data_IF_089521141040
#
_entry.id   IF_089521141040
#
_cell.length_a   1.000
_cell.length_b   1.000
_cell.length_c   1.000
_cell.angle_alpha   90.00
_cell.angle_beta   90.00
_cell.angle_gamma   90.00
#
_symmetry.space_group_name_H-M   'P 1'
#
loop_
_entity.id
_entity.type
_entity.pdbx_description
1 polymer ?
#
# COMPACT_ATOMS: atom_id res chain seq x y z
N UNK A 1 -0.30 18.35 -5.68
CA UNK A 1 -0.40 17.22 -4.91
C UNK A 1 0.74 16.29 -6.28
N UNK A 2 1.41 15.01 -5.87
CA UNK A 2 1.76 14.02 -6.42
C UNK A 2 1.28 13.68 -7.68
N UNK A 3 1.34 13.28 -8.76
CA UNK A 3 0.72 12.21 -9.58
C UNK A 3 1.11 11.01 -9.55
N UNK A 4 0.27 9.88 -8.58
CA UNK A 4 0.40 8.80 -8.62
C UNK A 4 -0.20 7.76 -10.27
N UNK A 5 0.73 6.82 -10.25
CA UNK A 5 0.75 5.60 -11.55
C UNK A 5 -1.11 4.59 -11.12
N UNK A 6 -1.42 4.93 -9.65
CA UNK A 6 -2.45 3.74 -9.31
C UNK A 6 -3.13 4.66 -8.10
N UNK A 7 -4.06 4.52 -7.45
CA UNK A 7 -4.69 4.87 -6.79
C UNK A 7 -6.29 4.34 -6.52
N UNK A 8 -6.59 3.45 -5.36
CA UNK A 8 -7.75 3.03 -4.86
C UNK A 8 -7.72 3.81 -3.55
N UNK A 9 -9.22 4.01 -3.47
CA UNK A 9 -9.92 4.57 -2.34
C UNK A 9 -10.35 2.95 -1.47
N UNK A 10 -10.67 3.29 -0.47
CA UNK A 10 -10.44 1.89 0.92
C UNK A 10 -11.29 2.61 2.26
N UNK A 11 -11.34 1.73 2.82
CA UNK A 11 -12.24 2.28 4.50
C UNK A 11 -11.55 0.79 5.11
N UNK A 12 -11.30 1.88 6.29
CA UNK A 12 -11.04 1.04 7.56
C UNK A 12 -11.89 0.58 8.19
N UNK A 13 -11.72 -0.58 8.84
CA UNK A 13 -12.95 -1.33 9.70
C UNK A 13 -12.66 -1.70 11.27
N UNK A 14 -13.34 -1.23 12.29
CA UNK A 14 -13.71 -1.38 13.61
C UNK A 14 -12.51 -2.32 14.44
N UNK A 15 -12.58 -3.57 13.70
CA UNK A 15 -11.56 -5.15 14.03
C UNK A 15 -9.86 -4.74 13.93
N UNK A 16 -9.85 -3.76 13.27
CA UNK A 16 -8.36 -3.16 12.17
C UNK A 16 -8.19 -1.49 13.38
N UNK A 17 -8.47 -1.60 14.26
CA UNK A 17 -8.22 -0.18 15.19
C UNK A 17 -7.51 -1.13 16.88
N UNK A 18 -6.80 -0.66 17.30
CA UNK A 18 -6.45 -1.18 19.28
C UNK A 18 -7.42 -0.49 20.10
N UNK A 19 -7.03 -0.51 21.13
CA UNK A 19 -8.13 0.03 22.34
C UNK A 19 -8.04 1.37 22.37
N UNK A 20 -7.51 2.36 21.68
CA UNK A 20 -7.19 3.54 21.25
C UNK A 20 -8.00 4.14 20.49
N UNK A 21 -8.59 3.16 19.71
CA UNK A 21 -9.81 3.68 18.35
C UNK A 21 -8.69 4.49 17.20
N UNK A 22 -7.64 3.74 17.13
CA UNK A 22 -7.05 4.41 16.18
C UNK A 22 -6.09 2.79 15.33
N UNK A 23 -6.27 2.60 14.07
CA UNK A 23 -6.12 2.01 12.97
C UNK A 23 -4.25 1.33 13.66
N UNK A 24 -4.61 -0.13 13.83
CA UNK A 24 -3.15 -0.33 14.31
C UNK A 24 -2.13 -0.77 13.03
N UNK A 25 -0.71 -0.44 13.41
CA UNK A 25 0.48 -0.16 12.46
C UNK A 25 0.25 -1.30 11.68
N UNK A 26 0.36 -2.31 11.75
CA UNK A 26 0.35 -3.75 11.05
C UNK A 26 -0.37 -3.81 9.93
N UNK A 27 -1.71 -2.90 10.10
CA UNK A 27 -3.03 -3.12 9.18
C UNK A 27 -2.12 -1.98 7.77
N UNK A 28 -1.72 -0.99 8.15
CA UNK A 28 -1.05 0.03 7.04
C UNK A 28 -0.26 -0.69 5.76
N UNK A 29 0.32 -2.34 6.16
CA UNK A 29 1.04 -2.55 5.83
C UNK A 29 0.51 -3.42 4.79
N UNK A 30 -0.89 -4.42 5.36
CA UNK A 30 -1.75 -4.95 4.76
C UNK A 30 -2.56 -4.05 3.66
N UNK A 31 -2.70 -2.80 3.85
CA UNK A 31 -3.38 -1.92 3.02
C UNK A 31 -2.55 -1.70 2.08
N UNK A 32 -1.00 -1.08 1.78
CA UNK A 32 -0.39 -1.06 1.00
C UNK A 32 -0.04 -2.69 -0.25
N UNK A 33 -0.18 -3.66 0.80
CA UNK A 33 -0.05 -5.11 -0.28
C UNK A 33 -1.55 -5.11 -1.00
N UNK A 34 -2.37 -4.78 -0.57
CA UNK A 34 -3.63 -4.51 -1.84
C UNK A 34 -3.49 -3.98 -2.78
N UNK A 35 -3.14 -2.86 -2.51
CA UNK A 35 -2.78 -1.66 -3.75
C UNK A 35 -1.93 -1.95 -4.40
N UNK A 36 -0.90 -2.63 -4.03
CA UNK A 36 -0.14 -3.22 -5.27
C UNK A 36 -0.47 -4.53 -6.02
N UNK A 37 -1.24 -5.58 -5.27
CA UNK A 37 -1.96 -6.29 -5.96
C UNK A 37 -2.86 -5.77 -6.98
N UNK A 38 -3.79 -5.06 -6.46
CA UNK A 38 -4.97 -4.22 -7.34
C UNK A 38 -4.52 -3.88 -8.63
N UNK A 39 -3.25 -2.96 -8.57
CA UNK A 39 -2.67 -2.57 -9.15
C UNK A 39 -2.21 -3.30 -10.62
N UNK A 40 -1.47 -4.49 -10.23
CA UNK A 40 -0.96 -5.76 -11.06
C UNK A 40 -2.00 -6.27 -11.56
N UNK A 41 -3.67 -6.59 -10.96
CA UNK A 41 -4.42 -7.07 -12.01
C UNK A 41 -4.72 -6.15 -12.59
N UNK A 42 -4.92 -4.96 -12.41
CA UNK A 42 -5.24 -3.88 -13.50
C UNK A 42 -4.65 -3.76 -14.86
N UNK A 43 -3.39 -4.07 -14.39
CA UNK A 43 -2.58 -4.42 -15.49
C UNK A 43 -2.44 -5.74 -16.79
N UNK A 44 -3.15 -6.45 -15.98
CA UNK A 44 -3.03 -7.75 -16.25
C UNK A 44 -2.32 -8.86 -15.86
N UNK A 45 -1.78 -8.93 -15.05
CA UNK A 45 -0.59 -9.58 -14.41
C UNK A 45 -1.29 -9.75 -12.80
N UNK A 46 -0.82 -11.32 -12.86
CA UNK A 46 -1.33 -12.52 -11.73
C UNK A 46 0.22 -13.18 -11.00
N UNK A 47 -0.20 -12.87 -9.52
CA UNK A 47 1.39 -13.51 -8.74
C UNK A 47 1.40 -15.45 -9.15
N UNK A 48 0.03 -15.53 -9.00
CA UNK A 48 -0.23 -17.09 -9.30
C UNK A 48 0.29 -17.62 -10.71
N UNK A 49 -0.24 -17.12 -11.44
CA UNK A 49 0.63 -16.88 -12.98
C UNK A 49 1.82 -16.83 -13.12
N UNK A 50 2.59 -16.14 -12.38
CA UNK A 50 3.79 -16.04 -12.07
C UNK A 50 4.52 -17.33 -11.88
N UNK A 51 4.08 -17.76 -11.16
CA UNK A 51 4.19 -18.79 -10.01
C UNK A 51 4.62 -20.12 -10.71
N UNK A 52 2.98 -20.49 -11.80
CA UNK A 52 3.66 -21.14 -12.39
C UNK A 52 4.19 -21.59 -13.73
N UNK A 53 4.71 -20.25 -14.41
CA UNK A 53 5.44 -20.36 -15.01
C UNK A 53 6.95 -19.70 -13.98
N UNK A 54 7.11 -20.30 -12.64
CA UNK A 54 8.66 -20.22 -12.02
C UNK A 54 9.26 -18.65 -11.82
N UNK A 55 8.45 -17.83 -11.87
CA UNK A 55 8.73 -16.52 -11.64
C UNK A 55 7.91 -16.10 -10.20
N UNK A 56 8.50 -15.47 -9.12
CA UNK A 56 8.38 -15.36 -7.62
C UNK A 56 9.13 -13.96 -7.30
N UNK A 57 7.89 -13.28 -7.12
CA UNK A 57 8.35 -11.98 -6.83
C UNK A 57 7.83 -11.77 -5.25
N UNK A 58 9.13 -11.25 -4.40
CA UNK A 58 9.23 -11.24 -3.63
C UNK A 58 9.43 -9.79 -2.56
N UNK A 59 8.55 -9.76 -1.77
CA UNK A 59 9.08 -8.42 -0.88
C UNK A 59 10.62 -8.61 -0.11
N UNK A 60 12.04 -7.94 -0.31
CA UNK A 60 12.79 -7.70 -0.01
C UNK A 60 13.37 -6.80 1.03
N UNK A 61 12.22 -5.85 1.77
CA UNK A 61 12.39 -4.99 2.43
C UNK A 61 10.88 -4.02 2.26
N UNK A 62 11.00 -3.17 3.77
CA UNK A 62 10.27 -2.33 3.87
C UNK A 62 10.65 -1.33 4.51
N UNK A 63 10.11 0.22 4.13
CA UNK A 63 10.34 1.41 5.07
C UNK A 63 9.25 1.73 5.01
N UNK A 64 8.62 2.36 6.18
CA UNK A 64 7.21 3.32 6.32
C UNK A 64 7.16 4.06 7.24
N UNK A 65 6.88 5.33 7.00
CA UNK A 65 6.90 6.20 8.39
C UNK A 65 5.30 7.16 8.65
N UNK A 66 4.82 6.83 9.58
CA UNK A 66 3.47 6.87 10.51
C UNK A 66 3.58 8.45 10.24
N UNK A 67 2.51 9.13 9.86
CA UNK A 67 2.03 10.15 10.49
C UNK A 67 1.10 10.52 10.53
N UNK A 68 0.03 10.85 10.63
CA UNK A 68 -1.65 11.06 10.96
C UNK A 68 -2.32 9.44 10.90
N UNK A 69 -2.57 9.08 12.18
CA UNK A 69 -3.55 7.91 12.37
C UNK A 69 -4.73 8.30 11.84
N UNK A 70 -5.62 6.78 11.42
CA UNK A 70 -6.68 6.68 10.55
C UNK A 70 -7.35 5.77 11.87
N UNK A 71 -8.58 6.21 11.85
CA UNK A 71 -9.43 5.67 13.16
C UNK A 71 -11.07 4.41 11.91
N UNK A 72 -11.30 4.01 13.07
CA UNK A 72 -12.45 3.12 12.55
C UNK A 72 -13.15 3.73 11.29
N UNK A 73 -13.85 3.05 10.31
CA UNK A 73 -14.49 3.36 9.48
C UNK A 73 -14.34 4.65 8.78
N UNK A 74 -12.89 5.10 8.34
CA UNK A 74 -12.42 6.32 7.87
C UNK A 74 -12.40 5.97 6.55
N UNK A 75 -12.63 6.68 5.37
CA UNK A 75 -11.80 5.98 3.80
C UNK A 75 -10.86 6.91 4.10
N UNK A 76 -9.89 6.30 3.16
CA UNK A 76 -8.86 6.50 2.80
C UNK A 76 -7.94 6.44 1.54
N UNK A 77 -7.15 7.04 0.50
CA UNK A 77 -6.56 6.87 -0.72
C UNK A 77 -5.06 6.33 -0.29
N UNK A 78 -5.19 5.21 -0.98
CA UNK A 78 -4.06 4.32 -0.93
C UNK A 78 -3.33 4.72 -2.79
N UNK A 79 -2.31 5.03 -2.86
CA UNK A 79 -1.29 5.55 -4.21
C UNK A 79 -0.23 4.85 -4.22
N UNK A 80 0.23 4.32 -5.21
CA UNK A 80 1.54 4.00 -5.21
C UNK A 80 2.41 4.70 -6.86
N UNK A 81 3.62 4.68 -6.90
CA UNK A 81 4.40 4.96 -8.08
C UNK A 81 5.18 3.92 -7.80
N UNK A 82 5.85 3.22 -8.98
CA UNK A 82 6.86 2.29 -9.48
C UNK A 82 7.81 3.11 -9.64
N UNK A 83 9.09 2.29 -9.70
CA UNK A 83 10.16 2.97 -10.29
C UNK A 83 11.59 1.73 -10.27
N UNK A 84 12.36 1.38 -11.02
CA UNK A 84 13.37 0.65 -11.38
C UNK A 84 14.94 1.21 -10.33
N UNK A 85 15.54 0.22 -9.58
CA UNK A 85 16.66 0.87 -8.89
C UNK A 85 17.31 -0.46 -8.97
N UNK A 86 18.17 -0.45 -10.21
CA UNK A 86 19.00 -1.80 -10.64
C UNK A 86 18.48 -2.82 -10.83
N UNK A 87 18.70 -3.55 -10.20
CA UNK A 87 17.91 -5.56 -9.73
C UNK A 87 16.95 -5.39 -8.79
N UNK A 88 16.64 -4.26 -8.74
CA UNK A 88 15.40 -3.91 -7.63
C UNK A 88 14.31 -3.23 -8.32
N UNK A 89 12.88 -3.58 -8.12
CA UNK A 89 12.15 -2.95 -8.04
C UNK A 89 11.39 -2.22 -6.65
N UNK A 90 11.23 -1.01 -6.92
CA UNK A 90 10.85 -0.02 -5.64
C UNK A 90 9.06 0.32 -5.47
N UNK A 91 8.79 -0.10 -5.02
CA UNK A 91 6.91 0.88 -5.19
C UNK A 91 7.19 1.91 -3.67
N UNK A 92 6.84 3.24 -4.29
CA UNK A 92 6.43 4.13 -3.36
C UNK A 92 5.22 4.44 -3.21
N UNK A 93 4.84 4.30 -1.56
CA UNK A 93 3.10 4.42 -1.81
C UNK A 93 2.79 5.58 -0.08
N UNK A 94 2.10 5.93 -0.49
CA UNK A 94 1.48 6.82 0.22
C UNK A 94 -0.12 6.88 0.79
N UNK A 95 -0.50 7.13 1.53
CA UNK A 95 -1.94 6.48 2.08
C UNK A 95 -2.36 8.18 2.58
N UNK A 96 -3.47 8.66 2.46
CA UNK A 96 -4.28 9.62 2.63
C UNK A 96 -5.27 9.75 3.19
N UNK A 97 -6.00 10.15 4.25
CA UNK A 97 -6.89 10.22 4.99
C UNK A 97 -8.21 11.44 3.68
N UNK A 98 -9.13 10.49 3.39
CA UNK A 98 -9.82 11.40 2.33
C UNK A 98 -10.78 12.66 2.77
N UNK A 99 -10.95 12.63 4.11
CA UNK A 99 -11.63 13.44 4.53
C UNK A 99 -10.89 14.82 4.65
N UNK A 100 -9.72 15.50 4.54
CA UNK A 100 -8.79 16.46 4.82
C UNK A 100 -7.36 16.40 4.26
N UNK A 101 -7.30 15.06 3.49
CA UNK A 101 -5.81 14.73 2.72
C UNK A 101 -4.89 14.94 3.47
N UNK A 102 -5.06 14.26 4.56
CA UNK A 102 -4.03 14.40 5.63
C UNK A 102 -3.08 12.87 5.59
N UNK A 103 -1.83 13.51 5.08
CA UNK A 103 -0.74 12.29 5.01
C UNK A 103 -1.01 11.73 6.20
N UNK A 104 -1.07 10.37 5.37
CA UNK A 104 -1.22 9.09 7.43
C UNK A 104 0.10 8.31 7.26
N UNK A 105 0.40 7.95 5.97
CA UNK A 105 1.54 7.32 5.86
C UNK A 105 2.47 7.09 4.68
N UNK A 106 3.90 7.10 4.86
CA UNK A 106 4.64 7.14 3.24
C UNK A 106 5.21 5.90 3.35
N UNK A 107 5.64 5.08 2.49
CA UNK A 107 6.55 3.72 2.69
C UNK A 107 7.00 3.57 0.68
N UNK A 108 7.86 3.36 1.46
CA UNK A 108 8.95 2.42 0.31
C UNK A 108 9.13 0.96 0.15
N UNK A 109 8.50 0.26 -0.71
CA UNK A 109 8.80 -1.44 -0.89
C UNK A 109 9.48 -2.03 -1.62
N UNK A 110 10.60 -2.48 -1.05
CA UNK A 110 11.73 -2.99 -2.43
C UNK A 110 11.23 -4.32 -2.66
N UNK A 111 10.70 -4.63 -4.14
CA UNK A 111 10.67 -6.10 -4.47
C UNK A 111 11.55 -6.55 -5.24
N UNK A 112 12.24 -7.88 -4.85
CA UNK A 112 13.10 -8.60 -6.28
C UNK A 112 12.82 -9.61 -6.91
#
# INVERSE_FOLDING_TARGET
MKNYLYSAVMKTRDYECDAQGVVNNANYIHYLEATRHEWLQSEGFSFQKWHEEGIDVMVSGISIKYKTSLRGQEEFISCLNFRRDGARFIFDQDIFRKSDNALCASAEVSVV
#
